data_IF_827634288201
#
_entry.id   IF_827634288201
#
_cell.length_a   1.000
_cell.length_b   1.000
_cell.length_c   1.000
_cell.angle_alpha   90.00
_cell.angle_beta   90.00
_cell.angle_gamma   90.00
#
_symmetry.space_group_name_H-M   'P 1'
#
loop_
_entity.id
_entity.type
_entity.pdbx_description
1 polymer ?
#
# COMPACT_ATOMS: atom_id res chain seq x y z
N UNK A 1 -44.94 -71.29 -51.43
CA UNK A 1 -45.47 -69.98 -51.34
C UNK A 1 -45.81 -69.80 -50.10
N UNK A 2 -47.18 -70.31 -49.09
CA UNK A 2 -47.81 -70.00 -48.39
C UNK A 2 -46.25 -69.64 -46.77
N UNK A 3 -45.70 -70.46 -46.90
CA UNK A 3 -45.09 -71.16 -45.77
C UNK A 3 -44.12 -70.04 -45.82
N UNK A 4 -43.57 -70.01 -46.88
CA UNK A 4 -42.62 -68.78 -47.26
C UNK A 4 -42.92 -67.35 -46.74
N UNK A 5 -43.81 -67.04 -46.83
CA UNK A 5 -44.60 -65.89 -46.81
C UNK A 5 -45.08 -65.46 -45.05
N UNK A 6 -45.29 -66.61 -44.88
CA UNK A 6 -45.37 -66.50 -43.24
C UNK A 6 -44.08 -66.13 -42.38
N UNK A 7 -43.10 -67.07 -43.08
CA UNK A 7 -41.37 -66.88 -42.38
C UNK A 7 -40.85 -65.68 -42.49
N UNK A 8 -41.24 -65.13 -43.99
CA UNK A 8 -40.86 -63.62 -43.92
C UNK A 8 -41.62 -62.67 -43.16
N UNK A 9 -42.32 -62.83 -43.02
CA UNK A 9 -43.40 -61.87 -42.07
C UNK A 9 -43.14 -61.78 -40.39
N UNK A 10 -42.84 -63.15 -40.18
CA UNK A 10 -42.26 -63.39 -38.92
C UNK A 10 -41.26 -62.75 -38.32
N UNK A 11 -40.03 -62.57 -39.75
CA UNK A 11 -38.68 -61.76 -39.77
C UNK A 11 -38.89 -60.23 -39.67
N UNK A 12 -39.68 -60.02 -40.58
CA UNK A 12 -40.12 -59.06 -40.39
C UNK A 12 -40.69 -58.21 -39.62
N UNK A 13 -41.33 -58.77 -38.51
CA UNK A 13 -42.20 -58.76 -37.16
C UNK A 13 -41.23 -58.44 -36.41
N UNK A 14 -40.09 -59.29 -36.32
CA UNK A 14 -39.14 -59.37 -35.14
C UNK A 14 -38.38 -58.04 -35.39
N UNK A 15 -38.10 -57.65 -36.67
CA UNK A 15 -37.01 -56.89 -37.10
C UNK A 15 -37.47 -55.50 -36.89
N UNK A 16 -38.91 -55.10 -36.73
CA UNK A 16 -39.65 -54.18 -36.67
C UNK A 16 -39.45 -53.93 -35.02
N UNK A 17 -40.19 -54.86 -34.33
CA UNK A 17 -40.14 -55.11 -32.80
C UNK A 17 -38.25 -54.80 -32.28
N UNK A 18 -37.78 -54.88 -33.17
CA UNK A 18 -36.16 -54.78 -32.50
C UNK A 18 -35.93 -53.00 -32.74
N UNK A 19 -36.26 -52.30 -33.81
CA UNK A 19 -35.96 -51.35 -34.75
C UNK A 19 -36.79 -50.41 -33.30
N UNK A 20 -38.38 -50.58 -33.04
CA UNK A 20 -39.08 -50.14 -32.27
C UNK A 20 -38.04 -49.71 -30.79
N UNK A 21 -37.48 -50.72 -30.51
CA UNK A 21 -36.97 -50.68 -29.25
C UNK A 21 -35.56 -49.72 -29.19
N UNK A 22 -35.11 -50.05 -30.16
CA UNK A 22 -33.58 -49.38 -30.65
C UNK A 22 -34.21 -47.84 -30.36
N UNK A 23 -35.20 -47.33 -31.24
CA UNK A 23 -35.78 -45.78 -31.72
C UNK A 23 -36.09 -45.79 -29.76
N UNK A 24 -36.59 -46.33 -29.11
CA UNK A 24 -37.17 -45.51 -27.95
C UNK A 24 -36.13 -45.77 -26.91
N UNK A 25 -35.10 -46.74 -26.80
CA UNK A 25 -34.11 -46.61 -25.82
C UNK A 25 -33.23 -45.35 -26.41
N UNK A 26 -32.73 -44.72 -27.70
CA UNK A 26 -31.62 -44.58 -28.48
C UNK A 26 -32.70 -42.25 -28.31
N UNK A 27 -34.12 -42.51 -27.93
CA UNK A 27 -34.86 -41.42 -28.04
C UNK A 27 -35.18 -40.88 -26.40
N UNK A 28 -34.98 -42.15 -25.44
CA UNK A 28 -34.45 -41.97 -24.25
C UNK A 28 -32.99 -41.77 -23.82
N UNK A 29 -32.06 -41.67 -24.29
CA UNK A 29 -31.03 -41.58 -23.54
C UNK A 29 -30.74 -39.74 -24.74
N UNK A 30 -31.13 -39.50 -25.63
CA UNK A 30 -31.22 -38.08 -26.06
C UNK A 30 -31.92 -37.28 -24.95
N UNK A 31 -32.94 -37.92 -24.76
CA UNK A 31 -33.46 -36.57 -23.72
C UNK A 31 -32.59 -36.69 -22.51
N UNK A 32 -32.22 -37.50 -21.93
CA UNK A 32 -31.10 -37.41 -21.04
C UNK A 32 -30.24 -37.02 -21.25
N UNK A 33 -29.16 -36.63 -22.40
CA UNK A 33 -28.28 -35.95 -22.93
C UNK A 33 -28.23 -34.67 -23.25
N UNK A 34 -29.74 -33.98 -23.74
CA UNK A 34 -30.27 -32.95 -23.23
C UNK A 34 -30.60 -32.27 -21.96
N UNK A 35 -31.00 -32.82 -21.02
CA UNK A 35 -30.97 -32.78 -19.54
C UNK A 35 -29.72 -32.14 -19.18
N UNK A 36 -28.72 -33.03 -19.47
CA UNK A 36 -27.43 -33.06 -19.11
C UNK A 36 -26.50 -31.73 -19.48
N UNK A 37 -26.89 -31.10 -21.01
CA UNK A 37 -26.25 -30.23 -21.89
C UNK A 37 -27.21 -29.02 -21.22
N UNK A 38 -28.10 -28.96 -21.12
CA UNK A 38 -28.65 -27.49 -20.08
C UNK A 38 -28.32 -27.45 -18.85
N UNK A 39 -28.26 -28.42 -18.52
CA UNK A 39 -27.58 -28.17 -16.94
C UNK A 39 -26.18 -27.79 -16.90
N UNK A 40 -25.36 -28.29 -17.82
CA UNK A 40 -24.18 -27.83 -17.92
C UNK A 40 -24.13 -26.07 -18.80
N UNK A 41 -24.60 -26.10 -20.00
CA UNK A 41 -24.74 -24.57 -19.57
C UNK A 41 -25.38 -23.76 -19.12
N UNK A 42 -26.46 -24.01 -18.07
CA UNK A 42 -26.96 -22.96 -16.77
C UNK A 42 -25.51 -22.90 -15.94
N UNK A 43 -25.02 -23.44 -15.52
CA UNK A 43 -23.77 -23.75 -14.95
C UNK A 43 -22.72 -23.16 -15.30
N UNK A 44 -22.28 -22.88 -16.71
CA UNK A 44 -21.43 -22.07 -17.41
C UNK A 44 -21.64 -20.67 -17.45
N UNK A 45 -22.80 -20.09 -17.20
CA UNK A 45 -23.46 -19.04 -17.54
C UNK A 45 -23.42 -19.09 -16.01
N UNK A 46 -23.83 -19.52 -15.03
CA UNK A 46 -23.33 -19.16 -13.73
C UNK A 46 -21.89 -18.74 -13.01
N UNK A 47 -21.14 -19.23 -14.01
CA UNK A 47 -19.63 -19.56 -13.58
C UNK A 47 -19.13 -17.90 -14.20
N UNK A 48 -19.80 -17.51 -15.49
CA UNK A 48 -19.66 -16.44 -16.43
C UNK A 48 -20.01 -15.47 -15.69
N UNK A 49 -20.93 -15.01 -15.12
CA UNK A 49 -21.65 -13.72 -14.48
C UNK A 49 -20.53 -13.93 -12.85
N UNK A 50 -20.08 -15.01 -12.51
CA UNK A 50 -19.18 -14.61 -11.18
C UNK A 50 -17.78 -14.03 -11.71
N UNK A 51 -17.30 -14.90 -12.82
CA UNK A 51 -15.66 -14.21 -13.40
C UNK A 51 -16.27 -12.70 -13.48
N UNK A 52 -17.56 -12.28 -13.82
CA UNK A 52 -17.87 -10.62 -14.59
C UNK A 52 -17.54 -9.87 -13.09
N UNK A 53 -18.21 -10.68 -11.50
CA UNK A 53 -18.35 -9.88 -10.61
C UNK A 53 -16.70 -9.95 -10.00
N UNK A 54 -15.88 -10.97 -9.85
CA UNK A 54 -14.47 -10.71 -9.80
C UNK A 54 -13.77 -10.04 -10.78
N UNK A 55 -13.95 -9.77 -12.01
CA UNK A 55 -13.11 -8.67 -12.60
C UNK A 55 -13.56 -7.26 -12.59
N UNK A 56 -14.49 -6.94 -11.92
CA UNK A 56 -15.01 -5.69 -11.30
C UNK A 56 -14.33 -5.68 -9.60
N UNK A 57 -14.62 -6.57 -8.87
CA UNK A 57 -14.04 -6.03 -7.89
C UNK A 57 -12.27 -6.19 -8.28
N UNK A 58 -11.60 -6.79 -9.16
CA UNK A 58 -9.89 -7.17 -8.99
C UNK A 58 -9.90 -5.46 -9.64
N UNK A 59 -10.33 -4.39 -10.44
CA UNK A 59 -10.14 -3.74 -10.89
C UNK A 59 -10.07 -2.87 -9.94
N UNK A 60 -11.34 -2.40 -9.30
CA UNK A 60 -11.51 -1.85 -7.87
C UNK A 60 -10.50 -1.88 -6.87
N UNK A 61 -9.84 -3.38 -6.56
CA UNK A 61 -9.18 -3.42 -5.62
C UNK A 61 -7.86 -3.09 -6.10
N UNK A 62 -6.85 -3.13 -7.90
CA UNK A 62 -6.60 -2.11 -8.21
C UNK A 62 -6.46 -0.23 -7.83
N UNK A 63 -7.23 0.36 -8.45
CA UNK A 63 -7.32 1.33 -8.13
C UNK A 63 -6.95 1.70 -6.59
N UNK A 64 -7.94 1.35 -5.39
CA UNK A 64 -7.09 1.47 -4.37
C UNK A 64 -5.79 0.75 -4.15
N UNK A 65 -5.37 -0.01 -4.52
CA UNK A 65 -3.67 -0.41 -4.47
C UNK A 65 -3.24 1.19 -4.83
N UNK A 66 -3.32 1.24 -5.73
CA UNK A 66 -2.42 2.34 -6.64
C UNK A 66 -2.65 3.78 -5.42
N UNK A 67 -3.63 3.92 -5.04
CA UNK A 67 -4.18 5.36 -4.23
C UNK A 67 -3.08 5.08 -2.81
N UNK A 68 -3.20 3.68 -2.62
CA UNK A 68 -2.20 3.53 -1.21
C UNK A 68 -1.03 4.09 -1.65
N UNK A 69 -0.13 3.54 -2.84
CA UNK A 69 0.98 3.25 -3.30
C UNK A 69 1.02 4.77 -3.14
N UNK A 70 0.91 5.75 -4.06
CA UNK A 70 0.81 7.34 -4.19
C UNK A 70 1.20 7.65 -2.59
N UNK A 71 0.13 7.10 -1.94
CA UNK A 71 0.36 7.78 -0.20
C UNK A 71 1.26 7.41 -0.17
N UNK A 72 1.92 6.33 0.16
CA UNK A 72 3.34 5.32 0.51
C UNK A 72 4.34 6.54 -0.06
N UNK A 73 4.41 6.35 -1.13
CA UNK A 73 5.16 7.54 -1.95
C UNK A 73 5.15 8.85 -1.52
N UNK A 74 3.96 9.53 -1.26
CA UNK A 74 4.25 11.11 -1.01
C UNK A 74 4.93 10.91 0.41
N UNK A 75 4.48 10.25 1.39
CA UNK A 75 5.05 10.16 2.96
C UNK A 75 6.07 9.53 3.08
N UNK A 76 6.55 8.50 2.16
CA UNK A 76 8.63 9.05 2.15
C UNK A 76 8.70 9.90 1.22
N UNK A 77 8.88 10.79 0.14
CA UNK A 77 9.25 11.79 -0.05
C UNK A 77 8.73 12.99 0.81
N UNK A 78 7.89 12.84 1.52
CA UNK A 78 7.96 14.25 3.21
C UNK A 78 8.76 14.10 4.04
N UNK A 79 9.13 12.35 4.46
CA UNK A 79 10.14 12.22 5.45
C UNK A 79 11.40 12.47 4.88
N UNK A 80 11.80 11.94 3.80
CA UNK A 80 12.97 12.53 3.04
C UNK A 80 13.24 14.28 3.29
N UNK A 81 12.05 14.73 2.96
CA UNK A 81 12.12 16.09 2.99
C UNK A 81 12.28 16.84 4.06
N UNK A 82 11.97 16.14 5.17
CA UNK A 82 11.95 16.85 6.48
C UNK A 82 12.97 16.14 7.52
N UNK A 83 13.48 14.94 7.24
CA UNK A 83 15.34 14.60 7.25
C UNK A 83 16.15 15.69 6.89
N UNK A 84 15.99 15.90 5.69
CA UNK A 84 17.08 16.76 5.00
C UNK A 84 16.76 18.32 5.49
N UNK A 85 15.76 18.53 5.98
CA UNK A 85 15.43 19.90 6.22
C UNK A 85 15.76 20.16 7.91
N UNK A 86 15.76 18.93 9.01
CA UNK A 86 15.65 18.96 10.24
C UNK A 86 17.51 18.82 9.98
N UNK A 87 18.49 18.04 9.29
CA UNK A 87 19.68 17.93 9.03
C UNK A 87 20.36 19.42 8.93
N UNK A 88 19.67 20.44 8.13
CA UNK A 88 20.30 21.40 8.12
C UNK A 88 19.81 22.29 9.30
N UNK A 89 18.61 22.43 9.75
CA UNK A 89 18.51 23.29 11.32
C UNK A 89 19.25 22.54 12.27
N UNK A 90 19.76 21.29 12.49
CA UNK A 90 20.81 20.50 13.59
C UNK A 90 22.01 21.31 13.32
N UNK A 91 22.36 21.62 12.53
CA UNK A 91 23.67 22.30 12.04
C UNK A 91 23.74 23.66 13.16
N UNK A 92 22.24 24.38 12.89
CA UNK A 92 21.84 25.88 13.46
C UNK A 92 21.82 25.66 15.06
N UNK A 93 21.33 24.16 15.52
CA UNK A 93 20.86 23.85 17.01
C UNK A 93 22.27 23.30 17.45
N UNK A 94 23.77 23.82 17.32
CA UNK A 94 24.72 23.96 18.39
C UNK A 94 23.91 24.61 19.38
N UNK A 95 24.22 23.49 20.50
CA UNK A 95 24.03 23.78 21.88
C UNK A 95 25.27 24.73 21.74
N UNK A 96 24.53 26.35 21.99
CA UNK A 96 25.42 27.14 22.60
C UNK A 96 26.31 26.68 23.62
N UNK A 97 27.18 26.35 23.56
CA UNK A 97 28.76 25.91 23.98
C UNK A 97 29.01 27.09 24.92
N UNK A 98 28.98 27.14 26.11
CA UNK A 98 29.51 28.56 26.56
C UNK A 98 31.38 28.79 25.83
N UNK A 99 31.40 29.72 25.01
CA UNK A 99 32.22 30.10 24.47
C UNK A 99 33.60 29.91 25.71
N UNK A 100 34.63 29.61 25.14
CA UNK A 100 35.61 29.40 26.32
C UNK A 100 35.95 30.51 26.67
N UNK A 101 35.32 30.34 28.88
CA UNK A 101 35.91 31.55 29.74
C UNK A 101 37.52 31.30 29.43
N UNK A 102 38.52 32.09 29.33
CA UNK A 102 39.67 32.43 29.34
C UNK A 102 39.48 32.18 31.11
N UNK A 103 40.94 31.77 31.63
CA UNK A 103 41.03 31.39 32.97
C UNK A 103 40.43 32.39 34.06
N UNK A 104 39.85 31.89 34.30
CA UNK A 104 38.97 32.64 35.64
C UNK A 104 40.06 33.51 36.23
N UNK A 105 39.71 34.53 36.99
CA UNK A 105 40.46 35.04 37.91
C UNK A 105 40.36 34.82 39.24
N UNK A 106 40.82 33.77 40.37
CA UNK A 106 40.99 33.06 41.22
C UNK A 106 41.48 34.46 42.55
N UNK A 107 40.01 34.86 43.46
CA UNK A 107 40.30 35.23 44.25
C UNK A 107 40.48 34.88 45.93
N UNK A 108 40.65 35.18 46.69
CA UNK A 108 40.66 34.84 48.45
C UNK A 108 39.32 34.50 48.67
N UNK A 109 38.55 34.46 47.72
CA UNK A 109 36.58 34.07 48.06
C UNK A 109 36.24 32.90 47.17
N UNK A 110 37.08 32.46 46.05
CA UNK A 110 37.37 31.42 45.06
C UNK A 110 37.15 31.76 43.78
N UNK A 111 36.91 31.04 42.85
CA UNK A 111 36.82 31.71 41.00
C UNK A 111 35.64 33.09 40.78
N UNK A 112 36.46 33.85 41.02
CA UNK A 112 35.64 35.10 40.39
C UNK A 112 34.71 34.54 39.17
N UNK A 113 33.62 35.52 39.31
CA UNK A 113 32.21 35.27 37.67
C UNK A 113 32.56 35.97 36.48
N UNK A 114 33.68 36.71 36.69
CA UNK A 114 34.72 37.44 35.57
C UNK A 114 36.26 37.45 35.24
N UNK A 115 36.45 37.28 34.26
CA UNK A 115 38.31 37.25 33.61
C UNK A 115 38.35 38.47 34.01
N UNK A 116 40.17 38.50 34.42
CA UNK A 116 41.10 39.37 34.27
C UNK A 116 40.72 40.09 32.98
N UNK A 117 40.74 39.76 31.80
CA UNK A 117 40.34 40.44 30.56
C UNK A 117 39.11 41.36 30.93
N UNK A 118 37.83 41.23 31.06
CA UNK A 118 36.37 41.64 31.59
C UNK A 118 37.09 42.61 32.67
N UNK A 119 37.68 42.56 33.39
CA UNK A 119 37.79 42.94 34.97
C UNK A 119 38.70 44.51 34.40
N UNK A 120 39.51 44.26 33.09
CA UNK A 120 40.06 45.47 32.67
C UNK A 120 39.10 45.87 31.72
N UNK A 121 38.51 45.82 31.26
CA UNK A 121 37.81 46.44 30.43
C UNK A 121 36.44 47.50 31.19
N UNK A 122 36.09 46.71 31.99
CA UNK A 122 35.32 47.47 32.79
C UNK A 122 36.18 48.30 33.74
N UNK A 123 37.36 47.99 33.84
CA UNK A 123 38.36 49.52 34.44
C UNK A 123 38.33 50.55 33.94
N UNK A 124 38.82 50.24 32.29
CA UNK A 124 38.47 51.43 31.38
C UNK A 124 37.43 51.77 31.00
N UNK A 125 36.32 51.51 30.80
CA UNK A 125 35.00 52.06 30.83
C UNK A 125 34.64 52.85 32.16
N UNK A 126 35.08 52.32 33.35
CA UNK A 126 34.34 52.88 34.49
C UNK A 126 35.64 54.19 34.38
N UNK A 127 36.72 54.29 33.75
CA UNK A 127 37.38 55.81 34.26
C UNK A 127 37.07 56.82 32.63
N UNK A 128 36.76 55.99 31.80
CA UNK A 128 36.21 57.26 30.58
C UNK A 128 35.14 57.55 30.86
N UNK A 129 34.28 56.89 32.04
CA UNK A 129 32.90 57.61 32.22
C UNK A 129 33.41 58.40 33.41
N UNK A 130 34.10 58.17 34.17
CA UNK A 130 34.29 58.82 34.99
C UNK A 130 35.62 59.99 34.51
N UNK A 131 36.15 60.42 33.62
CA UNK A 131 36.95 61.52 32.94
C UNK A 131 35.93 61.97 31.94
N UNK A 132 34.64 61.42 31.77
CA UNK A 132 33.83 62.35 30.96
C UNK A 132 32.82 63.12 31.71
N UNK A 133 32.47 62.28 33.43
CA UNK A 133 31.72 63.36 34.08
C UNK A 133 33.05 64.85 34.62
N UNK A 134 34.03 64.49 34.53
CA UNK A 134 34.81 65.45 35.40
C UNK A 134 35.05 66.37 34.05
N UNK A 135 34.66 65.94 32.91
CA UNK A 135 34.81 67.03 31.62
C UNK A 135 33.21 67.96 31.47
N UNK A 136 32.39 67.28 32.06
CA UNK A 136 30.90 67.91 31.75
C UNK A 136 30.19 68.82 33.03
N UNK A 137 31.65 68.96 34.32
CA UNK A 137 31.50 69.94 34.91
C UNK A 137 32.30 71.47 34.70
#
# INVERSE_FOLDING_TARGET
>A
LLEQEAIKRAELEQIHLRQQRAISETEAEKQELEKERLAKESALQGAMKQLEVLEVERRGALEQYQTVMKKLEDATNNTQTWKHKVAQHEGLLRLIQPGSKGPLKISNWGPAAFSEAELSLREKQWQEMKNQAAQAQ
#
